data_IF_048257081639
#
_entry.id   IF_048257081639
#
_cell.length_a   1.000
_cell.length_b   1.000
_cell.length_c   1.000
_cell.angle_alpha   90.00
_cell.angle_beta   90.00
_cell.angle_gamma   90.00
#
_symmetry.space_group_name_H-M   'P 1'
#
loop_
_entity.id
_entity.type
_entity.pdbx_description
1 polymer ?
#
# COMPACT_ATOMS: atom_id res chain seq x y z
N UNK A 1 43.88 23.03 -4.89
CA UNK A 1 42.75 22.16 -5.05
C UNK A 1 41.73 23.23 -4.33
N UNK A 2 40.85 23.97 -4.76
CA UNK A 2 40.54 24.76 -4.72
C UNK A 2 38.79 23.99 -4.15
N UNK A 3 38.81 24.37 -2.75
CA UNK A 3 37.83 25.08 -1.89
C UNK A 3 36.64 25.86 -2.29
N UNK A 4 35.35 25.47 -3.17
CA UNK A 4 34.08 26.31 -3.54
C UNK A 4 33.77 26.40 -1.85
N UNK A 5 33.92 27.80 -1.57
CA UNK A 5 33.04 28.46 -0.53
C UNK A 5 31.92 28.13 -1.17
N UNK A 6 31.03 27.99 -0.37
CA UNK A 6 29.02 27.49 -0.50
C UNK A 6 29.18 28.78 -0.13
N UNK A 7 28.99 29.95 -1.02
CA UNK A 7 28.42 31.50 -1.43
C UNK A 7 26.91 30.98 -1.00
N UNK A 8 26.56 31.39 0.26
CA UNK A 8 25.29 31.46 0.66
C UNK A 8 24.48 33.11 0.42
N UNK A 9 23.12 33.22 -0.60
CA UNK A 9 22.75 34.71 -0.93
C UNK A 9 22.02 35.13 0.80
N UNK A 10 22.83 36.34 0.86
CA UNK A 10 22.23 36.87 2.22
C UNK A 10 20.93 37.65 2.11
N UNK A 11 20.19 37.62 0.97
CA UNK A 11 18.87 38.16 0.39
C UNK A 11 17.91 37.28 1.23
N UNK A 12 18.23 35.88 1.23
CA UNK A 12 17.33 34.96 1.71
C UNK A 12 17.53 34.41 2.96
N UNK A 13 16.11 34.34 3.91
CA UNK A 13 16.31 33.94 5.31
C UNK A 13 15.77 32.77 5.28
N UNK A 14 15.87 32.07 6.21
CA UNK A 14 15.42 30.94 6.63
C UNK A 14 14.40 31.04 7.24
N UNK A 15 13.38 30.19 6.77
CA UNK A 15 11.91 29.96 7.08
C UNK A 15 11.40 29.08 7.83
N UNK A 16 11.45 28.62 9.05
CA UNK A 16 11.43 27.56 9.85
C UNK A 16 9.44 27.83 9.84
N UNK A 17 8.82 26.30 9.52
CA UNK A 17 7.67 26.22 10.26
C UNK A 17 7.49 25.12 11.20
N UNK A 18 6.93 25.54 12.33
CA UNK A 18 6.36 24.37 13.29
C UNK A 18 5.73 23.53 13.31
N UNK A 19 5.85 22.76 13.13
CA UNK A 19 4.84 21.49 13.04
C UNK A 19 4.09 21.01 14.22
N UNK A 20 2.91 21.24 14.74
CA UNK A 20 2.50 20.95 16.30
C UNK A 20 1.42 21.00 16.24
N UNK A 21 0.21 21.03 17.51
CA UNK A 21 -0.81 21.55 17.51
C UNK A 21 -0.80 22.78 18.08
N UNK A 22 -1.57 23.67 17.06
CA UNK A 22 -1.85 24.85 16.96
C UNK A 22 -0.56 25.78 16.42
N UNK A 23 -0.43 25.34 15.68
CA UNK A 23 1.29 25.57 15.17
C UNK A 23 0.32 25.77 13.44
N UNK A 24 2.00 25.56 12.60
CA UNK A 24 1.43 25.56 11.16
C UNK A 24 0.77 24.19 10.81
N UNK A 25 0.07 24.47 9.47
CA UNK A 25 -0.83 23.34 9.09
C UNK A 25 0.51 22.49 8.83
N UNK A 26 -0.21 20.74 9.08
CA UNK A 26 0.66 19.80 8.96
C UNK A 26 1.01 19.50 7.85
N UNK A 27 2.28 19.09 7.26
CA UNK A 27 3.04 18.87 5.95
C UNK A 27 1.43 17.80 4.96
N UNK A 28 1.89 17.80 3.87
CA UNK A 28 0.86 16.82 3.11
C UNK A 28 1.62 15.25 3.13
N UNK A 29 1.11 14.15 4.11
CA UNK A 29 0.99 12.96 4.76
C UNK A 29 0.22 12.30 3.73
N UNK A 30 0.48 11.12 3.76
CA UNK A 30 -0.76 9.85 3.05
C UNK A 30 -1.71 9.88 4.30
N UNK A 31 -2.99 10.06 3.44
CA UNK A 31 -4.21 9.75 4.40
C UNK A 31 -4.66 8.38 3.94
N UNK A 32 -4.19 7.61 3.05
CA UNK A 32 -5.29 6.45 2.50
C UNK A 32 -5.68 5.50 3.91
N UNK A 33 -5.32 5.80 5.02
CA UNK A 33 -5.99 4.82 6.17
C UNK A 33 -7.06 5.80 6.66
N UNK A 34 -6.85 7.00 6.77
CA UNK A 34 -7.78 8.23 7.37
C UNK A 34 -9.05 8.48 6.64
N UNK A 35 -8.77 7.89 4.82
CA UNK A 35 -9.61 8.23 4.25
C UNK A 35 -11.34 7.78 4.46
N UNK A 36 -12.48 8.41 4.41
CA UNK A 36 -13.37 7.34 4.14
C UNK A 36 -13.48 6.84 2.93
N UNK A 37 -13.84 5.77 3.09
CA UNK A 37 -13.47 4.65 1.79
C UNK A 37 -14.89 4.39 1.47
N UNK A 38 -14.79 4.55 0.11
CA UNK A 38 -16.60 4.16 -0.80
C UNK A 38 -17.22 2.63 -0.38
N UNK A 39 -18.30 2.56 -0.16
CA UNK A 39 -19.28 1.41 1.30
C UNK A 39 -18.99 0.42 0.33
N UNK A 40 -18.39 -0.01 -0.77
CA UNK A 40 -18.04 -1.08 -1.74
C UNK A 40 -16.82 -1.50 -1.12
N UNK A 41 -15.86 -0.69 -0.81
CA UNK A 41 -14.47 -1.26 -0.77
C UNK A 41 -14.41 -1.30 1.15
N UNK A 42 -15.36 -0.59 1.98
CA UNK A 42 -15.68 -0.94 3.12
C UNK A 42 -15.89 -2.29 3.23
N UNK A 43 -17.31 -2.95 2.72
CA UNK A 43 -17.90 -3.88 2.22
C UNK A 43 -16.87 -5.21 2.09
N UNK A 44 -15.97 -4.96 0.91
CA UNK A 44 -15.07 -5.59 0.66
C UNK A 44 -13.72 -5.96 1.11
N UNK A 45 -13.05 -5.26 1.98
CA UNK A 45 -12.40 -5.28 3.09
C UNK A 45 -13.18 -6.14 4.38
N UNK A 46 -13.98 -5.66 4.89
CA UNK A 46 -14.92 -6.56 6.00
C UNK A 46 -15.18 -7.63 5.82
N UNK A 47 -15.31 -8.47 4.47
CA UNK A 47 -15.67 -9.63 3.70
C UNK A 47 -14.04 -10.26 4.49
N UNK A 48 -13.14 -9.99 3.79
CA UNK A 48 -12.16 -10.32 3.87
C UNK A 48 -11.23 -10.66 5.46
N UNK A 49 -11.66 -9.45 6.19
CA UNK A 49 -11.59 -9.35 7.58
C UNK A 49 -11.97 -11.19 8.57
N UNK A 50 -13.57 -10.68 8.00
CA UNK A 50 -14.60 -11.74 8.36
C UNK A 50 -13.95 -13.08 7.91
N UNK A 51 -13.47 -13.60 6.95
CA UNK A 51 -12.82 -14.45 6.70
C UNK A 51 -11.54 -15.20 6.85
N UNK A 52 -10.93 -13.95 7.74
CA UNK A 52 -9.74 -14.80 8.21
C UNK A 52 -9.79 -14.94 9.75
N UNK A 53 -10.65 -14.04 10.71
CA UNK A 53 -11.06 -14.22 12.17
C UNK A 53 -12.42 -15.16 12.26
N UNK A 54 -13.09 -15.50 11.46
CA UNK A 54 -14.08 -16.71 11.86
C UNK A 54 -13.36 -17.93 11.20
N UNK A 55 -13.84 -18.78 12.06
CA UNK A 55 -13.32 -20.53 11.63
C UNK A 55 -13.98 -21.10 10.38
N UNK A 56 -13.42 -20.72 9.40
CA UNK A 56 -14.29 -21.59 8.11
C UNK A 56 -14.19 -23.00 7.65
N UNK A 57 -14.96 -23.87 7.60
CA UNK A 57 -15.35 -24.75 7.15
C UNK A 57 -14.10 -25.36 6.11
N UNK A 58 -13.49 -26.86 6.66
CA UNK A 58 -12.53 -27.49 5.55
C UNK A 58 -13.08 -27.34 4.00
N UNK A 59 -14.38 -27.88 3.81
CA UNK A 59 -14.41 -28.00 2.70
C UNK A 59 -14.84 -26.58 1.65
N UNK A 60 -14.65 -25.24 2.32
CA UNK A 60 -14.59 -23.82 2.29
C UNK A 60 -13.23 -23.41 1.50
N UNK A 61 -12.72 -23.74 3.04
CA UNK A 61 -10.66 -23.89 3.26
C UNK A 61 -10.01 -24.28 1.96
N UNK A 62 -10.36 -25.76 1.45
CA UNK A 62 -9.91 -26.01 0.14
C UNK A 62 -9.71 -25.29 -1.23
N UNK A 63 -10.47 -23.95 -1.62
CA UNK A 63 -10.38 -23.08 -2.29
C UNK A 63 -9.34 -22.49 -2.18
N UNK A 64 -8.52 -21.82 -0.91
CA UNK A 64 -7.83 -21.17 -0.58
C UNK A 64 -5.93 -21.72 -0.90
N UNK A 65 -6.35 -22.80 -1.20
CA UNK A 65 -5.13 -23.52 -1.66
C UNK A 65 -4.86 -23.83 -3.07
N UNK A 66 -4.38 -22.94 -3.81
CA UNK A 66 -4.18 -23.16 -5.43
C UNK A 66 -2.46 -23.40 -5.44
N UNK A 67 -2.54 -23.96 -6.63
CA UNK A 67 -1.70 -24.60 -7.22
C UNK A 67 -0.54 -23.63 -6.80
N UNK A 68 1.09 -23.97 -6.99
CA UNK A 68 2.34 -23.25 -7.11
C UNK A 68 1.99 -22.31 -8.76
N UNK A 69 2.52 -20.77 -8.62
CA UNK A 69 2.61 -19.90 -9.57
C UNK A 69 3.17 -20.71 -10.68
N UNK A 70 4.25 -21.62 -10.64
CA UNK A 70 4.79 -22.23 -11.64
C UNK A 70 4.57 -23.40 -12.03
N UNK A 71 3.82 -24.47 -11.32
CA UNK A 71 2.68 -25.13 -11.73
C UNK A 71 1.99 -24.85 -12.44
N UNK A 72 1.04 -23.54 -12.13
CA UNK A 72 -0.02 -23.25 -12.62
C UNK A 72 -0.06 -22.75 -14.54
N UNK A 73 1.18 -22.05 -14.47
CA UNK A 73 1.91 -21.44 -16.31
C UNK A 73 2.04 -22.59 -16.75
N UNK A 74 2.93 -23.58 -16.36
CA UNK A 74 3.74 -24.55 -16.78
C UNK A 74 2.10 -25.53 -17.30
N UNK A 75 0.90 -26.21 -16.84
CA UNK A 75 -0.37 -26.57 -16.83
C UNK A 75 -0.85 -25.88 -17.92
N UNK A 76 -1.04 -24.76 -17.72
CA UNK A 76 -1.88 -23.48 -18.95
C UNK A 76 -1.20 -23.63 -19.84
N UNK A 77 0.05 -23.87 -20.36
CA UNK A 77 1.17 -23.39 -21.60
C UNK A 77 1.12 -24.90 -21.93
N UNK A 78 1.02 -26.20 -21.19
CA UNK A 78 0.90 -27.42 -22.30
C UNK A 78 -0.84 -27.52 -22.63
N UNK A 79 -1.64 -26.62 -21.95
CA UNK A 79 -3.31 -27.00 -22.54
C UNK A 79 -3.16 -25.98 -23.69
N UNK A 80 -2.51 -25.36 -23.63
CA UNK A 80 -2.46 -23.95 -24.90
C UNK A 80 -1.79 -25.02 -26.36
N UNK A 81 -0.70 -25.42 -25.92
CA UNK A 81 0.30 -26.06 -26.92
C UNK A 81 -0.67 -27.43 -27.46
N UNK A 82 -1.88 -27.89 -26.74
CA UNK A 82 -2.61 -29.31 -27.10
C UNK A 82 -3.89 -28.51 -28.16
N UNK A 83 -4.15 -27.51 -27.81
CA UNK A 83 -4.88 -26.65 -29.06
C UNK A 83 -4.09 -26.52 -30.59
#
# INVERSE_FOLDING_TARGET
MIFELMVVNPLLEKQPKQFGIGGALPPKKDVHMFVRWPPVVQIQREKRNLKQCLKVPPALKQFTKTLDKNLDIARLARNVKRR
#
